data_IF_797528586132
#
_entry.id   IF_797528586132
#
_cell.length_a   1.000
_cell.length_b   1.000
_cell.length_c   1.000
_cell.angle_alpha   90.00
_cell.angle_beta   90.00
_cell.angle_gamma   90.00
#
_symmetry.space_group_name_H-M   'P 1'
#
loop_
_entity.id
_entity.type
_entity.pdbx_description
1 polymer ?
#
# COMPACT_ATOMS: atom_id res chain seq x y z
N UNK A 1 -47.36 -4.85 0.42
CA UNK A 1 -47.33 -4.08 -0.89
C UNK A 1 -45.99 -3.55 -0.17
N UNK A 2 -44.65 -3.31 -1.38
CA UNK A 2 -43.01 -2.67 -1.40
C UNK A 2 -43.36 -1.35 -1.96
N UNK A 3 -43.24 -0.70 -0.59
CA UNK A 3 -42.50 0.39 -1.44
C UNK A 3 -41.53 0.97 -2.22
N UNK A 4 -41.91 1.82 -2.94
CA UNK A 4 -40.80 2.78 -3.99
C UNK A 4 -39.56 2.95 -3.18
N UNK A 5 -39.59 3.39 -1.76
CA UNK A 5 -38.32 3.56 -1.17
C UNK A 5 -38.10 2.58 -0.52
N UNK A 6 -38.59 1.26 -0.18
CA UNK A 6 -37.79 -0.19 0.10
C UNK A 6 -37.04 -0.57 -1.56
N UNK A 7 -37.46 -0.24 -2.89
CA UNK A 7 -36.77 -0.90 -4.37
C UNK A 7 -35.76 0.33 -4.16
N UNK A 8 -35.70 1.47 -3.61
CA UNK A 8 -34.61 2.23 -4.55
C UNK A 8 -33.40 2.20 -2.66
N UNK A 9 -33.93 2.01 -1.82
CA UNK A 9 -33.10 1.73 -0.34
C UNK A 9 -32.20 0.13 -0.41
N UNK A 10 -33.14 -0.96 -1.52
CA UNK A 10 -32.51 -1.86 -1.61
C UNK A 10 -31.16 -1.47 -3.16
N UNK A 11 -31.95 -0.75 -3.69
CA UNK A 11 -30.95 -0.73 -5.19
C UNK A 11 -29.65 -0.23 -4.82
N UNK A 12 -29.30 1.18 -3.38
CA UNK A 12 -28.58 1.88 -3.34
C UNK A 12 -27.68 0.77 -2.41
N UNK A 13 -28.09 -0.10 -1.92
CA UNK A 13 -27.27 -0.92 -1.00
C UNK A 13 -26.64 -2.19 -2.22
N UNK A 14 -27.46 -2.47 -3.27
CA UNK A 14 -26.68 -3.64 -4.21
C UNK A 14 -25.41 -2.65 -4.93
N UNK A 15 -26.12 -1.13 -5.42
CA UNK A 15 -24.71 -0.40 -6.07
C UNK A 15 -23.66 -0.46 -5.66
N UNK A 16 -23.93 0.23 -3.82
CA UNK A 16 -22.81 0.17 -2.88
C UNK A 16 -21.63 -1.15 -2.63
N UNK A 17 -22.49 -2.41 -2.87
CA UNK A 17 -21.82 -3.56 -2.67
C UNK A 17 -20.94 -4.20 -3.77
N UNK A 18 -21.73 -3.47 -5.11
CA UNK A 18 -20.62 -4.09 -6.54
C UNK A 18 -19.99 -3.12 -6.52
N UNK A 19 -19.83 -1.97 -6.56
CA UNK A 19 -18.55 -0.41 -6.17
C UNK A 19 -17.66 -1.50 -5.32
N UNK A 20 -18.33 -1.87 -4.08
CA UNK A 20 -16.74 -2.58 -2.80
C UNK A 20 -16.31 -3.50 -3.82
N UNK A 21 -16.87 -4.44 -4.22
CA UNK A 21 -16.76 -5.54 -4.93
C UNK A 21 -15.94 -5.80 -6.40
N UNK A 22 -15.85 -4.38 -6.96
CA UNK A 22 -15.42 -4.05 -7.93
C UNK A 22 -14.27 -3.25 -7.82
N UNK A 23 -14.30 -3.01 -6.72
CA UNK A 23 -13.04 -1.75 -6.13
C UNK A 23 -11.70 -2.31 -5.56
N UNK A 24 -11.68 -3.52 -5.80
CA UNK A 24 -10.51 -3.94 -5.02
C UNK A 24 -9.11 -3.70 -5.06
N UNK A 25 -8.80 -2.54 -5.13
CA UNK A 25 -7.98 -1.96 -5.48
C UNK A 25 -7.91 -0.77 -4.71
N UNK A 26 -9.27 -0.50 -4.23
CA UNK A 26 -9.11 0.78 -2.88
C UNK A 26 -8.73 -0.02 -1.55
N UNK A 27 -9.26 -1.50 -1.67
CA UNK A 27 -8.25 -2.00 0.02
C UNK A 27 -7.05 -2.37 0.00
N UNK A 28 -6.70 -2.51 -1.41
CA UNK A 28 -5.29 -2.47 -0.85
C UNK A 28 -4.19 -0.96 -1.09
N UNK A 29 -4.78 -0.12 -1.80
CA UNK A 29 -4.41 1.21 -1.60
C UNK A 29 -4.56 1.78 -0.10
N UNK A 30 -5.76 1.64 0.49
CA UNK A 30 -6.11 2.20 1.73
C UNK A 30 -5.22 1.50 3.02
N UNK A 31 -4.93 -0.30 2.87
CA UNK A 31 -4.31 -0.59 3.90
C UNK A 31 -2.72 -0.40 3.68
N UNK A 32 -2.22 0.14 2.59
CA UNK A 32 -1.06 0.28 2.20
C UNK A 32 -0.69 2.04 2.68
N UNK A 33 -1.33 2.47 2.42
CA UNK A 33 -1.12 3.71 3.37
C UNK A 33 -1.74 3.95 4.88
N UNK A 34 -2.31 2.99 5.15
CA UNK A 34 -2.41 2.91 6.66
C UNK A 34 -1.12 1.97 7.64
N UNK A 35 -0.52 0.74 6.36
CA UNK A 35 0.42 0.21 7.06
C UNK A 35 2.05 1.11 7.23
N UNK A 36 2.22 2.39 6.43
CA UNK A 36 3.31 2.35 5.99
C UNK A 36 3.55 3.42 7.83
N UNK A 37 2.64 3.84 8.39
CA UNK A 37 3.18 4.64 9.86
C UNK A 37 3.09 3.52 10.59
N UNK A 38 3.37 2.22 10.48
CA UNK A 38 3.68 1.29 11.74
C UNK A 38 4.91 -0.18 10.85
N UNK A 39 5.93 0.43 11.33
CA UNK A 39 7.04 -0.65 10.61
C UNK A 39 6.82 -2.85 10.55
N UNK A 40 5.98 -2.73 11.46
CA UNK A 40 5.48 -4.36 11.82
C UNK A 40 4.37 -4.68 11.24
N UNK A 41 3.58 -3.53 11.13
CA UNK A 41 2.44 -3.83 9.97
C UNK A 41 2.89 -3.22 8.51
N UNK A 42 3.56 -2.81 8.19
CA UNK A 42 4.38 -2.26 6.90
C UNK A 42 5.19 -3.65 6.20
N UNK A 43 5.80 -4.41 7.13
CA UNK A 43 6.35 -5.42 6.72
C UNK A 43 5.25 -6.34 6.20
N UNK A 44 4.13 -6.64 7.68
CA UNK A 44 3.59 -7.80 7.03
C UNK A 44 2.31 -7.41 5.96
N UNK A 45 2.26 -6.07 5.25
CA UNK A 45 1.69 -5.99 4.28
C UNK A 45 2.29 -6.37 2.61
N UNK A 46 3.91 -5.87 3.04
CA UNK A 46 4.99 -6.23 1.47
C UNK A 46 4.95 -8.20 1.78
N UNK A 47 4.95 -8.77 2.94
CA UNK A 47 4.49 -10.07 3.18
C UNK A 47 3.51 -10.59 2.17
N UNK A 48 2.18 -10.23 2.72
CA UNK A 48 1.09 -10.42 2.35
C UNK A 48 0.89 -10.31 0.93
N UNK A 49 0.73 -9.15 0.49
CA UNK A 49 0.52 -8.16 -1.02
C UNK A 49 1.07 -8.14 -2.00
N UNK A 50 2.64 -7.31 -1.36
CA UNK A 50 3.82 -6.82 -2.31
C UNK A 50 3.65 -5.84 -2.85
N UNK A 51 4.33 -5.15 -3.12
CA UNK A 51 4.99 -3.81 -4.18
C UNK A 51 4.12 -4.01 -5.84
N UNK A 52 4.49 -4.96 -6.33
CA UNK A 52 3.88 -5.12 -7.54
C UNK A 52 2.66 -4.66 -7.51
N UNK A 53 1.85 -5.58 -6.70
CA UNK A 53 -0.04 -5.54 -6.08
C UNK A 53 -0.16 -4.06 -6.25
N UNK A 54 0.25 -3.30 -5.04
CA UNK A 54 0.12 -1.90 -4.86
C UNK A 54 0.69 -1.72 -6.04
N UNK A 55 1.36 -2.04 -6.74
CA UNK A 55 1.55 -0.90 -8.13
C UNK A 55 0.32 -0.71 -9.38
N UNK A 56 0.06 -2.64 -9.78
CA UNK A 56 -1.28 -2.93 -10.43
C UNK A 56 -2.40 -2.12 -9.79
N UNK A 57 -2.46 -1.85 -8.23
CA UNK A 57 -4.11 -1.36 -7.93
C UNK A 57 -4.19 -0.07 -7.72
N UNK A 58 -2.94 0.58 -8.21
CA UNK A 58 -2.46 2.08 -8.53
C UNK A 58 -2.91 2.37 -9.93
N UNK A 59 -2.52 1.59 -10.42
CA UNK A 59 -2.34 1.34 -12.15
C UNK A 59 -4.65 1.14 -12.49
N UNK A 60 -5.37 0.50 -11.89
CA UNK A 60 -6.47 0.09 -11.93
C UNK A 60 -7.41 1.67 -11.29
N UNK A 61 -6.49 2.49 -9.91
CA UNK A 61 -7.11 3.34 -9.75
C UNK A 61 -7.12 4.93 -10.60
N UNK A 62 -6.39 4.38 -11.40
CA UNK A 62 -5.84 5.61 -12.25
C UNK A 62 -6.87 5.37 -13.36
N UNK A 63 -7.01 3.98 -13.94
CA UNK A 63 -7.78 3.54 -15.23
C UNK A 63 -9.85 3.99 -14.74
N UNK A 64 -10.04 3.90 -13.25
CA UNK A 64 -10.72 3.98 -13.43
C UNK A 64 -11.22 5.43 -13.02
N UNK A 65 -10.13 7.01 -12.78
CA UNK A 65 -10.60 7.93 -12.72
C UNK A 65 -10.18 8.30 -11.00
N UNK A 66 -10.00 7.34 -10.06
CA UNK A 66 -9.71 8.08 -8.70
C UNK A 66 -8.50 8.48 -8.66
N UNK A 67 -8.39 9.14 -9.23
CA UNK A 67 -6.92 9.93 -8.72
C UNK A 67 -6.21 10.30 -7.38
N UNK A 68 -7.16 10.50 -6.26
CA UNK A 68 -6.90 10.97 -5.11
C UNK A 68 -6.75 9.41 -4.63
N UNK A 69 -6.99 8.68 -4.96
CA UNK A 69 -6.57 7.07 -4.47
C UNK A 69 -5.52 6.63 -4.78
N UNK A 70 -5.59 7.09 -6.38
CA UNK A 70 -3.83 6.99 -7.04
C UNK A 70 -2.86 7.35 -6.48
N UNK A 71 -3.28 8.70 -6.13
CA UNK A 71 -2.40 9.36 -5.91
C UNK A 71 -1.46 9.38 -4.08
N UNK A 72 -2.37 8.83 -3.31
CA UNK A 72 -1.71 7.85 -2.04
C UNK A 72 -1.21 6.84 -2.01
N UNK A 73 -1.53 6.18 -3.00
CA UNK A 73 -1.05 4.76 -3.26
C UNK A 73 0.39 5.18 -3.77
N UNK A 74 0.60 6.13 -4.46
CA UNK A 74 1.67 6.64 -5.23
C UNK A 74 2.67 7.41 -4.70
N UNK A 75 2.26 7.70 -3.42
CA UNK A 75 3.00 8.22 -1.81
C UNK A 75 3.28 7.33 -0.90
N UNK A 76 2.21 5.83 -0.64
CA UNK A 76 2.33 5.05 -0.11
C UNK A 76 3.31 3.99 -0.92
N UNK A 77 3.57 3.83 -2.17
CA UNK A 77 4.64 3.33 -2.89
C UNK A 77 6.52 4.01 -2.55
N UNK A 78 6.36 4.72 -2.85
CA UNK A 78 7.43 6.17 -2.37
C UNK A 78 8.09 5.51 -1.34
N UNK A 79 7.43 5.98 -0.05
CA UNK A 79 7.47 5.64 1.37
C UNK A 79 8.03 4.03 1.15
N UNK A 80 7.50 3.16 0.96
CA UNK A 80 8.03 1.88 1.08
C UNK A 80 9.42 1.43 0.02
N UNK A 81 9.51 2.28 -0.74
CA UNK A 81 10.82 2.11 -1.45
C UNK A 81 11.62 2.97 -0.60
N UNK A 82 11.59 3.59 -0.10
CA UNK A 82 12.64 4.07 0.79
C UNK A 82 12.64 3.32 1.99
N UNK A 83 12.02 2.35 2.84
CA UNK A 83 12.62 1.86 3.54
C UNK A 83 13.16 1.10 3.16
N UNK A 84 12.97 0.44 1.93
CA UNK A 84 14.01 -0.65 1.29
C UNK A 84 15.68 -0.16 1.39
N UNK A 85 15.40 1.21 0.63
CA UNK A 85 16.78 2.04 0.47
C UNK A 85 17.61 1.72 2.03
N UNK A 86 16.63 2.44 2.65
CA UNK A 86 17.35 2.56 4.15
C UNK A 86 17.81 1.48 4.50
N UNK A 87 17.05 0.07 4.64
CA UNK A 87 17.29 -1.22 5.42
C UNK A 87 18.32 -2.04 4.51
N UNK A 88 18.56 -1.51 2.95
CA UNK A 88 19.64 -1.95 1.96
C UNK A 88 21.48 -1.19 2.54
N UNK A 89 21.01 -0.04 3.11
CA UNK A 89 22.01 0.94 3.56
C UNK A 89 23.23 0.34 4.67
N UNK A 90 22.19 -0.26 5.23
CA UNK A 90 22.75 -0.86 6.67
C UNK A 90 23.73 -1.73 6.69
N UNK A 91 23.19 -2.61 5.25
CA UNK A 91 23.94 -3.83 5.37
C UNK A 91 25.61 -3.50 4.54
N UNK A 92 25.60 -2.11 4.25
CA UNK A 92 26.44 -1.51 3.75
C UNK A 92 27.56 -0.96 4.44
N UNK A 93 27.55 -1.30 5.40
CA UNK A 93 28.62 -0.61 6.89
C UNK A 93 29.88 -1.18 6.88
N UNK A 94 30.58 -0.12 6.29
CA UNK A 94 32.29 -0.52 6.29
C UNK A 94 32.94 -1.45 7.55
N UNK A 95 32.97 -2.77 7.65
CA UNK A 95 33.43 -3.19 8.64
C UNK A 95 34.41 -2.79 8.80
N UNK A 96 35.04 -1.84 9.89
CA UNK A 96 36.25 -1.23 10.29
C UNK A 96 37.31 -1.99 9.81
N UNK A 97 37.85 -2.55 8.94
CA UNK A 97 39.10 -3.09 8.57
C UNK A 97 40.01 -2.04 8.96
N UNK A 98 41.17 -2.99 10.36
CA UNK A 98 42.46 -2.13 10.57
C UNK A 98 42.47 -1.32 11.79
N UNK A 99 42.64 -2.28 12.36
CA UNK A 99 42.99 -2.26 13.87
C UNK A 99 44.65 -1.62 13.56
N UNK A 100 45.24 -0.95 13.45
CA UNK A 100 46.95 -0.45 13.47
C UNK A 100 47.58 -1.42 14.20
N UNK A 101 48.93 -2.00 13.79
CA UNK A 101 49.42 -3.13 14.30
C UNK A 101 50.39 -1.97 15.79
N UNK A 102 50.24 -2.83 16.96
CA UNK A 102 51.07 -2.12 17.65
C UNK A 102 52.17 -2.61 17.93
N UNK A 103 53.37 -1.38 17.56
CA UNK A 103 54.40 -1.36 17.62
C UNK A 103 55.18 -1.69 19.16
N UNK A 104 56.14 -2.78 19.31
CA UNK A 104 56.81 -3.44 20.18
C UNK A 104 57.44 -2.24 20.86
#
# INVERSE_FOLDING_TARGET
MVSTDDVKRALATLAARTDTATRPYAAVITEADAAREDLRRAAGFVEAVGLDRLSAAIDEADRDGDDDLAASGREALDAYRRFRTAAGTDDDRPTAAGSPPRNP
#
